data_IF_286654364865
#
_entry.id   IF_286654364865
#
_cell.length_a   1.000
_cell.length_b   1.000
_cell.length_c   1.000
_cell.angle_alpha   90.00
_cell.angle_beta   90.00
_cell.angle_gamma   90.00
#
_symmetry.space_group_name_H-M   'P 1'
#
loop_
_entity.id
_entity.type
_entity.pdbx_description
1 polymer ?
#
# COMPACT_ATOMS: atom_id res chain seq x y z
N UNK A 1 -29.12 27.43 37.26
CA UNK A 1 -30.04 26.55 35.99
C UNK A 1 -29.70 27.04 34.96
N UNK A 2 -29.63 28.12 34.61
CA UNK A 2 -29.43 28.19 33.33
C UNK A 2 -28.42 27.56 32.13
N UNK A 3 -26.80 28.16 32.96
CA UNK A 3 -25.50 27.50 32.87
C UNK A 3 -25.93 25.83 32.53
N UNK A 4 -26.31 24.55 32.98
CA UNK A 4 -26.17 23.47 32.75
C UNK A 4 -26.72 23.25 31.68
N UNK A 5 -27.81 23.96 31.42
CA UNK A 5 -28.57 23.77 29.81
C UNK A 5 -27.83 24.21 28.14
N UNK A 6 -27.18 24.45 28.72
CA UNK A 6 -26.18 26.09 27.66
C UNK A 6 -25.34 24.45 27.63
N UNK A 7 -24.13 23.91 28.62
CA UNK A 7 -23.17 23.61 28.21
C UNK A 7 -24.03 21.76 28.15
N UNK A 8 -25.07 21.56 27.95
CA UNK A 8 -26.27 19.69 27.40
C UNK A 8 -25.68 20.08 25.94
N UNK A 9 -26.94 22.14 26.03
CA UNK A 9 -26.79 22.01 24.14
C UNK A 9 -25.67 21.94 23.52
N UNK A 10 -24.02 22.26 23.88
CA UNK A 10 -23.23 21.95 22.95
C UNK A 10 -22.57 20.83 23.10
N UNK A 11 -22.79 19.89 24.12
CA UNK A 11 -22.35 18.68 24.08
C UNK A 11 -23.31 17.23 23.50
N UNK A 12 -24.40 18.33 23.40
CA UNK A 12 -25.36 17.30 22.19
C UNK A 12 -24.94 17.47 20.81
N UNK A 13 -24.33 18.86 19.98
CA UNK A 13 -24.01 19.61 19.08
C UNK A 13 -23.01 18.18 18.86
N UNK A 14 -21.85 18.74 19.55
CA UNK A 14 -20.44 17.73 19.42
C UNK A 14 -20.81 16.23 19.46
N UNK A 15 -21.87 15.69 19.81
CA UNK A 15 -22.34 14.30 19.78
C UNK A 15 -22.61 14.09 18.02
N UNK A 16 -23.48 14.91 18.00
CA UNK A 16 -24.26 15.14 16.64
C UNK A 16 -23.38 15.24 15.50
N UNK A 17 -22.47 15.86 15.77
CA UNK A 17 -20.92 15.95 14.71
C UNK A 17 -20.03 14.92 14.54
N UNK A 18 -20.15 14.08 15.86
CA UNK A 18 -19.13 12.86 16.04
C UNK A 18 -19.90 11.74 15.09
N UNK A 19 -21.77 11.67 15.41
CA UNK A 19 -22.03 10.46 14.88
C UNK A 19 -22.08 10.78 13.00
N UNK A 20 -21.99 12.34 12.62
CA UNK A 20 -21.98 12.48 11.44
C UNK A 20 -21.12 12.42 10.85
N UNK A 21 -19.82 12.75 11.49
CA UNK A 21 -18.22 12.37 10.93
C UNK A 21 -18.44 10.87 10.81
N UNK A 22 -18.93 9.88 11.77
CA UNK A 22 -18.61 8.50 11.77
C UNK A 22 -19.73 8.10 10.19
N UNK A 23 -20.77 8.17 10.40
CA UNK A 23 -21.45 7.84 9.76
C UNK A 23 -20.57 8.01 8.01
N UNK A 24 -20.35 9.06 7.38
CA UNK A 24 -19.50 9.77 6.78
C UNK A 24 -18.79 8.95 6.15
N UNK A 25 -17.44 8.62 7.14
CA UNK A 25 -16.90 7.63 7.08
C UNK A 25 -16.49 6.18 6.56
N UNK A 26 -18.23 5.68 7.07
CA UNK A 26 -18.42 4.12 6.95
C UNK A 26 -19.17 4.02 5.55
N UNK A 27 -19.51 4.88 4.71
CA UNK A 27 -20.16 5.08 3.41
C UNK A 27 -19.14 5.33 2.68
N UNK A 28 -18.27 6.23 2.96
CA UNK A 28 -17.46 5.99 1.69
C UNK A 28 -16.51 4.75 1.69
N UNK A 29 -16.10 4.39 2.73
CA UNK A 29 -15.49 2.64 2.67
C UNK A 29 -16.38 1.84 2.16
N UNK A 30 -17.84 2.05 2.07
CA UNK A 30 -18.46 1.01 1.62
C UNK A 30 -18.48 1.54 -0.02
N UNK A 31 -18.37 2.44 -0.55
CA UNK A 31 -18.54 2.68 -1.51
C UNK A 31 -17.36 2.29 -2.19
N UNK A 32 -16.00 2.79 -1.79
CA UNK A 32 -14.81 2.29 -2.38
C UNK A 32 -15.04 0.55 -2.33
N UNK A 33 -15.27 0.00 -1.74
CA UNK A 33 -15.53 -1.67 -1.85
C UNK A 33 -16.31 -1.82 -2.78
N UNK A 34 -17.04 -1.11 -2.87
CA UNK A 34 -18.78 -1.81 -3.85
C UNK A 34 -17.75 -1.20 -5.52
N UNK A 35 -17.45 -0.12 -5.59
CA UNK A 35 -16.48 0.31 -6.84
C UNK A 35 -15.56 -0.88 -7.13
N UNK A 36 -14.90 -1.18 -6.18
CA UNK A 36 -13.94 -2.23 -6.40
C UNK A 36 -14.00 -3.94 -6.63
N UNK A 37 -14.94 -4.24 -6.45
CA UNK A 37 -15.82 -5.38 -6.33
C UNK A 37 -16.04 -6.07 -7.47
N UNK A 38 -15.50 -7.02 -7.99
CA UNK A 38 -15.02 -7.97 -8.69
C UNK A 38 -14.03 -7.20 -9.99
N UNK A 39 -13.10 -6.55 -9.67
CA UNK A 39 -11.86 -6.06 -10.60
C UNK A 39 -11.29 -7.14 -10.03
N UNK A 40 -10.27 -7.58 -10.91
CA UNK A 40 -9.17 -8.49 -11.04
C UNK A 40 -7.95 -7.71 -10.51
N UNK A 41 -7.31 -8.04 -9.81
CA UNK A 41 -5.78 -7.45 -9.77
C UNK A 41 -5.17 -6.68 -11.06
N UNK A 42 -5.36 -7.64 -12.01
CA UNK A 42 -4.72 -7.55 -13.19
C UNK A 42 -4.68 -6.41 -14.26
N UNK A 43 -5.77 -5.41 -13.38
CA UNK A 43 -6.56 -4.15 -13.96
C UNK A 43 -6.17 -3.03 -13.26
N UNK A 44 -5.66 -3.16 -12.29
CA UNK A 44 -5.06 -1.99 -10.98
C UNK A 44 -3.56 -2.34 -11.24
N UNK A 45 -3.09 -3.56 -11.27
CA UNK A 45 -1.70 -3.51 -10.55
C UNK A 45 -0.62 -2.54 -12.09
N UNK A 46 0.26 -2.16 -11.14
CA UNK A 46 1.55 -1.65 -12.28
C UNK A 46 2.72 -3.05 -12.92
N UNK A 47 2.59 -3.20 -14.13
CA UNK A 47 3.29 -4.09 -15.15
C UNK A 47 4.86 -3.70 -15.21
N UNK A 48 5.15 -2.06 -14.82
CA UNK A 48 6.47 -1.95 -15.52
C UNK A 48 7.08 -1.75 -13.41
N UNK A 49 7.30 -3.40 -13.26
CA UNK A 49 7.93 -3.68 -11.97
C UNK A 49 9.47 -3.05 -11.89
N UNK A 50 10.00 -1.92 -10.87
CA UNK A 50 11.17 -1.99 -10.91
C UNK A 50 11.09 -2.81 -9.84
N UNK A 51 12.17 -3.60 -9.98
CA UNK A 51 13.30 -4.66 -9.03
C UNK A 51 14.25 -4.31 -8.68
N UNK A 52 14.68 -4.75 -7.59
CA UNK A 52 16.20 -4.69 -6.85
C UNK A 52 16.90 -5.99 -6.82
N UNK A 53 18.38 -6.10 -6.88
CA UNK A 53 19.04 -7.30 -6.44
C UNK A 53 18.85 -7.24 -4.95
N UNK A 54 19.21 -8.28 -4.18
CA UNK A 54 19.63 -8.52 -2.92
C UNK A 54 20.98 -8.07 -2.70
N UNK A 55 21.60 -8.03 -3.90
CA UNK A 55 23.24 -8.27 -3.58
C UNK A 55 24.18 -6.57 -3.67
N UNK A 56 23.09 -5.66 -4.06
CA UNK A 56 23.43 -3.76 -3.59
C UNK A 56 23.30 -3.66 -2.86
N UNK A 57 24.16 -2.73 -2.14
CA UNK A 57 24.56 -1.92 -1.26
C UNK A 57 23.00 -1.00 -0.74
N UNK A 58 22.49 -0.63 0.71
CA UNK A 58 21.63 0.12 0.90
C UNK A 58 22.16 1.75 0.17
N UNK A 59 22.96 1.91 0.75
CA UNK A 59 23.82 3.26 -0.43
C UNK A 59 23.35 3.42 -2.05
N UNK A 60 23.37 2.03 -2.61
CA UNK A 60 22.57 2.12 -4.12
C UNK A 60 21.54 2.20 -4.25
N UNK A 61 20.85 1.23 -3.19
CA UNK A 61 19.56 1.47 -3.31
C UNK A 61 18.65 2.54 -3.27
N UNK A 62 18.99 3.62 -2.10
CA UNK A 62 18.35 4.74 -1.75
C UNK A 62 19.02 5.67 -3.36
N UNK A 63 20.12 6.23 -3.49
CA UNK A 63 20.40 6.35 -4.88
C UNK A 63 19.98 6.38 -6.04
N UNK A 64 20.23 5.53 -6.20
CA UNK A 64 19.54 4.93 -7.37
C UNK A 64 18.22 4.14 -7.67
N UNK A 65 17.78 3.87 -6.72
CA UNK A 65 15.96 3.28 -6.79
C UNK A 65 14.91 4.03 -5.73
N UNK A 66 14.87 4.65 -4.54
CA UNK A 66 14.19 5.43 -3.73
C UNK A 66 14.68 6.75 -4.60
N UNK A 67 15.62 7.67 -4.90
CA UNK A 67 15.03 9.02 -5.52
C UNK A 67 14.92 9.29 -6.61
N UNK A 68 15.46 8.08 -7.36
CA UNK A 68 14.94 8.01 -8.97
C UNK A 68 14.00 7.69 -9.35
N UNK A 69 13.02 6.75 -8.61
CA UNK A 69 12.30 6.34 -9.11
C UNK A 69 11.05 6.54 -8.31
N UNK A 70 11.17 7.52 -6.82
CA UNK A 70 10.22 7.79 -6.03
C UNK A 70 9.34 6.73 -5.49
N UNK A 71 9.64 5.84 -5.45
CA UNK A 71 8.93 4.44 -4.84
C UNK A 71 9.14 4.66 -2.94
N UNK A 72 8.29 3.87 -2.84
CA UNK A 72 9.09 3.66 -0.98
C UNK A 72 9.13 2.30 -0.98
N UNK A 73 9.03 1.27 -1.68
CA UNK A 73 9.64 0.04 -1.44
C UNK A 73 9.85 -0.11 -3.03
N UNK A 74 10.46 -1.45 -2.86
CA UNK A 74 11.12 -2.81 -4.02
C UNK A 74 10.90 -4.27 -3.67
N UNK A 75 10.26 -4.92 -4.74
CA UNK A 75 10.50 -6.35 -4.29
C UNK A 75 12.03 -6.43 -4.78
N UNK A 76 12.41 -7.49 -3.87
CA UNK A 76 13.77 -7.73 -3.99
C UNK A 76 14.20 -9.31 -5.02
N UNK A 77 14.93 -9.33 -6.29
CA UNK A 77 14.39 -10.38 -7.11
C UNK A 77 16.03 -10.91 -7.59
N UNK A 78 16.07 -12.48 -7.29
CA UNK A 78 17.66 -12.99 -7.41
C UNK A 78 17.44 -14.33 -8.20
N UNK A 79 17.92 -14.12 -9.74
CA UNK A 79 17.80 -14.98 -10.94
C UNK A 79 16.65 -15.32 -11.04
N UNK A 80 15.84 -13.97 -11.54
CA UNK A 80 14.17 -14.03 -11.90
C UNK A 80 13.07 -14.71 -10.63
N UNK A 81 13.43 -15.00 -9.52
CA UNK A 81 12.81 -15.47 -8.29
C UNK A 81 12.48 -13.85 -6.99
N UNK A 82 11.47 -13.66 -7.03
CA UNK A 82 11.53 -12.99 -5.53
C UNK A 82 11.52 -13.37 -4.85
N UNK A 83 12.30 -13.12 -3.84
CA UNK A 83 13.28 -13.66 -2.65
C UNK A 83 13.06 -12.09 -1.53
N UNK A 84 12.22 -11.24 -1.38
CA UNK A 84 12.25 -10.69 -0.41
C UNK A 84 11.14 -9.21 -1.02
N UNK A 85 10.90 -8.44 -0.21
CA UNK A 85 10.86 -6.66 -0.33
C UNK A 85 11.65 -5.79 0.23
N UNK A 86 12.23 -4.86 0.42
CA UNK A 86 12.41 -3.81 0.67
C UNK A 86 12.39 -2.62 0.65
N UNK A 87 11.81 -1.89 2.01
CA UNK A 87 11.23 -0.36 2.29
C UNK A 87 12.06 0.83 2.50
N UNK A 88 11.40 1.57 2.15
CA UNK A 88 12.13 3.08 3.00
C UNK A 88 12.10 2.46 4.68
N UNK A 89 11.55 2.23 5.26
CA UNK A 89 11.25 1.79 7.01
C UNK A 89 12.58 0.96 7.15
N UNK A 90 13.03 -0.09 6.33
CA UNK A 90 13.76 -1.31 6.38
C UNK A 90 15.70 -0.06 6.38
N UNK A 91 15.52 0.84 5.40
CA UNK A 91 16.65 1.34 5.51
C UNK A 91 17.00 2.39 6.67
N UNK A 92 15.68 2.77 7.39
CA UNK A 92 15.99 3.54 8.50
C UNK A 92 16.43 2.81 9.60
N UNK A 93 16.30 1.52 9.54
CA UNK A 93 17.03 0.40 10.80
C UNK A 93 18.53 0.28 10.86
N UNK A 94 19.07 1.06 9.43
CA UNK A 94 20.41 1.14 9.18
C UNK A 94 20.91 2.74 9.40
N UNK A 95 22.05 2.59 10.63
CA UNK A 95 22.77 4.01 10.08
C UNK A 95 23.58 4.42 8.89
N UNK A 96 23.42 5.83 8.95
CA UNK A 96 24.19 6.33 7.59
C UNK A 96 25.63 5.70 7.12
N UNK A 97 26.19 5.52 8.16
CA UNK A 97 28.01 5.48 8.05
C UNK A 97 27.77 3.42 7.34
N UNK A 98 27.16 2.84 7.63
CA UNK A 98 27.06 1.48 7.58
C UNK A 98 25.93 1.35 6.00
N UNK A 99 25.71 2.39 4.98
CA UNK A 99 24.89 1.95 3.81
C UNK A 99 25.60 1.66 3.25
N UNK A 100 27.15 1.83 3.09
CA UNK A 100 28.09 1.08 1.94
C UNK A 100 28.11 -0.29 2.01
N UNK A 101 28.60 -0.65 3.23
CA UNK A 101 28.62 -2.34 3.47
C UNK A 101 28.08 -2.63 3.77
N UNK A 102 26.42 -2.07 4.10
CA UNK A 102 25.20 -3.74 4.47
C UNK A 102 24.50 -3.61 3.21
N UNK A 103 24.09 -4.68 2.43
CA UNK A 103 23.58 -5.19 1.52
C UNK A 103 21.94 -5.04 1.79
N UNK A 104 21.57 -5.23 0.89
CA UNK A 104 19.79 -5.16 0.75
C UNK A 104 19.04 -6.84 1.19
N UNK A 105 19.83 -7.81 0.88
CA UNK A 105 19.55 -9.14 1.67
C UNK A 105 19.60 -9.49 2.88
N UNK A 106 20.77 -8.02 4.10
CA UNK A 106 20.54 -8.03 5.04
C UNK A 106 19.11 -7.74 5.82
N UNK A 107 18.45 -6.34 5.05
CA UNK A 107 17.79 -5.59 5.39
C UNK A 107 16.19 -5.95 4.85
N UNK A 108 15.97 -6.65 4.21
CA UNK A 108 14.69 -6.77 3.05
C UNK A 108 13.97 -8.20 3.79
N UNK A 109 12.69 -7.64 4.04
CA UNK A 109 11.46 -8.66 4.82
C UNK A 109 11.22 -10.02 3.47
N UNK A 110 11.44 -10.99 3.79
CA UNK A 110 11.39 -12.71 3.25
C UNK A 110 10.56 -12.92 3.70
N UNK A 111 10.04 -12.73 5.04
CA UNK A 111 8.43 -12.79 5.30
C UNK A 111 7.12 -12.75 4.39
N UNK A 112 7.37 -12.69 2.96
CA UNK A 112 6.50 -12.05 2.27
C UNK A 112 5.36 -12.75 1.47
N UNK A 113 5.12 -14.06 1.73
CA UNK A 113 4.24 -15.28 1.58
C UNK A 113 2.90 -14.83 1.48
N UNK A 114 3.00 -14.38 2.75
CA UNK A 114 1.06 -13.71 2.70
C UNK A 114 1.08 -12.51 2.19
N UNK A 115 1.92 -11.68 1.56
CA UNK A 115 1.76 -10.58 0.88
C UNK A 115 1.53 -10.88 -0.33
N UNK A 116 1.92 -11.73 -0.86
CA UNK A 116 2.23 -12.00 -2.50
C UNK A 116 0.08 -12.25 -3.14
N UNK A 117 -0.30 -12.17 -4.04
CA UNK A 117 -1.49 -11.52 -4.77
C UNK A 117 -1.34 -12.36 -6.35
N UNK A 118 -1.98 -13.24 -6.52
CA UNK A 118 -2.52 -13.40 -8.02
C UNK A 118 -3.02 -12.43 -8.98
N UNK A 119 -2.96 -12.14 -10.29
CA UNK A 119 -3.33 -11.37 -11.36
C UNK A 119 -5.02 -11.26 -11.23
N UNK A 120 -5.51 -12.47 -11.00
CA UNK A 120 -6.82 -13.24 -11.23
C UNK A 120 -7.86 -12.65 -9.50
N UNK A 121 -6.80 -12.61 -8.34
CA UNK A 121 -7.81 -12.18 -7.03
C UNK A 121 -8.27 -10.85 -7.29
N UNK A 122 -9.68 -10.94 -6.67
CA UNK A 122 -10.18 -9.62 -6.83
C UNK A 122 -9.10 -8.28 -5.66
N UNK A 123 -9.29 -6.95 -6.77
CA UNK A 123 -8.70 -6.02 -6.08
C UNK A 123 -8.93 -5.64 -4.37
N UNK A 124 -10.36 -6.31 -3.94
CA UNK A 124 -10.71 -5.91 -2.27
C UNK A 124 -9.48 -6.90 -1.61
N UNK A 125 -9.93 -7.79 -1.79
CA UNK A 125 -8.41 -8.70 -1.25
C UNK A 125 -7.38 -7.97 -1.04
N UNK A 126 -6.38 -8.02 -2.38
CA UNK A 126 -5.19 -7.17 -2.28
C UNK A 126 -5.25 -5.55 -1.00
N UNK A 127 -6.39 -4.81 -0.92
CA UNK A 127 -6.61 -3.76 -0.45
C UNK A 127 -6.54 -4.27 1.03
N UNK A 128 -7.12 -5.44 1.31
CA UNK A 128 -7.65 -5.91 2.80
C UNK A 128 -6.48 -6.44 3.30
N UNK A 129 -5.32 -7.05 2.55
CA UNK A 129 -4.04 -7.64 2.67
C UNK A 129 -3.30 -6.48 3.76
N UNK A 130 -3.55 -5.69 2.61
CA UNK A 130 -2.55 -4.55 2.53
C UNK A 130 -3.17 -3.72 4.07
N UNK A 131 -4.02 -3.56 4.16
CA UNK A 131 -4.88 -3.19 5.64
C UNK A 131 -4.21 -3.99 6.91
N UNK A 132 -4.19 -5.57 6.51
CA UNK A 132 -4.55 -5.87 7.67
C UNK A 132 -2.85 -6.32 8.34
N UNK A 133 -1.79 -6.17 7.15
CA UNK A 133 -0.47 -5.77 7.20
C UNK A 133 0.00 -4.83 7.43
N UNK A 134 -0.42 -3.87 7.24
CA UNK A 134 -0.06 -2.04 7.39
C UNK A 134 1.00 -1.77 6.20
N UNK A 135 0.83 -2.46 4.91
CA UNK A 135 2.14 -2.30 3.97
C UNK A 135 1.54 -1.47 2.82
N UNK A 136 2.09 -1.08 2.02
CA UNK A 136 1.53 -0.23 1.03
C UNK A 136 1.78 -0.99 -0.36
N UNK A 137 1.80 -1.85 -0.79
CA UNK A 137 1.97 -2.28 -1.61
C UNK A 137 2.21 -3.81 -1.69
N UNK A 138 1.88 -4.65 -2.80
CA UNK A 138 2.12 -6.36 -3.05
C UNK A 138 2.60 -6.46 -4.29
N UNK A 139 3.77 -7.61 -3.87
CA UNK A 139 3.72 -8.17 -5.52
C UNK A 139 2.71 -9.21 -5.75
N UNK A 140 3.02 -8.92 -7.32
CA UNK A 140 1.75 -9.98 -7.83
C UNK A 140 2.23 -11.30 -8.95
N UNK A 141 2.03 -12.19 -8.51
CA UNK A 141 3.40 -13.33 -8.81
C UNK A 141 1.47 -13.69 -9.80
N UNK A 142 2.29 -14.84 -11.11
CA UNK A 142 1.61 -16.01 -12.08
C UNK A 142 2.57 -17.05 -11.78
N UNK A 143 1.81 -18.18 -11.33
CA UNK A 143 3.16 -19.36 -11.66
C UNK A 143 4.34 -18.73 -11.06
N UNK A 144 4.63 -18.20 -9.92
CA UNK A 144 5.67 -17.74 -9.21
C UNK A 144 6.93 -17.34 -9.74
N UNK A 145 6.41 -16.35 -10.89
CA UNK A 145 6.64 -15.12 -11.41
C UNK A 145 6.17 -13.65 -11.04
N UNK A 146 7.37 -12.74 -10.99
CA UNK A 146 7.04 -11.35 -10.42
C UNK A 146 6.32 -11.13 -11.77
N UNK A 147 4.69 -10.42 -12.19
CA UNK A 147 4.53 -9.85 -13.15
C UNK A 147 3.82 -8.46 -13.10
N UNK A 148 3.82 -8.12 -12.31
CA UNK A 148 3.37 -6.78 -11.30
C UNK A 148 3.25 -6.56 -9.91
N UNK A 149 3.07 -5.20 -9.57
CA UNK A 149 3.12 -5.05 -8.41
C UNK A 149 1.24 -3.97 -8.24
N UNK A 150 0.88 -4.19 -7.06
CA UNK A 150 -0.32 -3.28 -7.04
C UNK A 150 0.07 -2.59 -5.58
N UNK A 151 -0.34 -1.08 -5.84
CA UNK A 151 -0.11 -0.22 -4.00
C UNK A 151 -1.28 0.52 -4.30
N UNK A 152 -1.24 1.02 -2.84
CA UNK A 152 -2.34 1.89 -2.27
C UNK A 152 -2.85 3.11 -3.55
N UNK A 153 -1.79 3.76 -4.22
CA UNK A 153 -2.15 4.75 -4.86
C UNK A 153 -3.21 4.10 -6.38
N UNK A 154 -2.89 2.92 -6.74
CA UNK A 154 -3.52 2.64 -8.25
C UNK A 154 -4.85 2.05 -7.69
N UNK A 155 -5.12 1.61 -7.04
CA UNK A 155 -6.47 1.68 -5.98
C UNK A 155 -6.85 3.14 -6.43
N UNK A 156 -6.45 3.99 -5.81
CA UNK A 156 -6.88 5.54 -5.90
C UNK A 156 -7.41 6.10 -7.31
N UNK A 157 -6.30 5.41 -8.02
CA UNK A 157 -6.62 6.10 -9.42
C UNK A 157 -7.35 5.35 -10.30
N UNK A 158 -7.97 4.28 -9.96
CA UNK A 158 -8.77 2.97 -10.42
C UNK A 158 -10.19 3.78 -9.87
N UNK A 159 -10.41 4.12 -8.65
CA UNK A 159 -11.28 4.62 -7.83
C UNK A 159 -11.96 6.54 -9.21
N UNK A 160 -10.64 6.79 -8.68
CA UNK A 160 -11.35 8.16 -9.34
C UNK A 160 -11.66 8.43 -10.58
N UNK A 161 -10.70 7.09 -11.41
CA UNK A 161 -11.81 6.96 -13.21
C UNK A 161 -13.45 6.70 -13.01
N UNK A 162 -13.36 5.30 -11.95
CA UNK A 162 -14.78 4.68 -12.00
C UNK A 162 -15.90 5.91 -11.44
N UNK A 163 -15.39 6.91 -10.21
CA UNK A 163 -16.23 8.07 -10.39
C UNK A 163 -16.57 8.95 -11.26
N UNK A 164 -15.08 9.37 -12.59
CA UNK A 164 -15.38 10.44 -13.56
C UNK A 164 -16.45 9.20 -14.54
N UNK A 165 -16.40 8.15 -14.97
CA UNK A 165 -17.16 7.28 -15.83
C UNK A 165 -18.56 7.31 -15.59
N UNK A 166 -18.86 7.03 -14.03
CA UNK A 166 -20.51 7.33 -13.20
C UNK A 166 -20.82 8.12 -13.91
N UNK A 167 -20.43 9.23 -13.75
CA UNK A 167 -21.08 10.66 -13.99
C UNK A 167 -21.33 11.29 -15.58
N UNK A 168 -21.06 10.61 -16.12
CA UNK A 168 -21.75 10.39 -17.30
C UNK A 168 -22.41 9.80 -17.88
#
# INVERSE_FOLDING_TARGET
IFFGNFINGIWLIFIGFFLMNAARMSYQQLIARELLEGIPVSKVMSTDVKSVSPDISVEDLVNDHFFKCFHHGFPVVKKGKLVGMVTIQDVKKVTHEKWKETKVSEIMDRDIEKLIVSPEEDAIRALSIMSKYKVGRLPVLDKGKLVGIIARRDFMQCLEIKVELDKV
#
